data_IF_696143384525
#
_entry.id   IF_696143384525
#
_cell.length_a   1.000
_cell.length_b   1.000
_cell.length_c   1.000
_cell.angle_alpha   90.00
_cell.angle_beta   90.00
_cell.angle_gamma   90.00
#
_symmetry.space_group_name_H-M   'P 1'
#
loop_
_entity.id
_entity.type
_entity.pdbx_description
1 polymer ?
#
# COMPACT_ATOMS: atom_id res chain seq x y z
N UNK A 1 -34.71 7.59 16.37
CA UNK A 1 -35.50 7.31 15.18
C UNK A 1 -34.65 5.88 14.28
N UNK A 2 -35.20 4.77 15.10
CA UNK A 2 -35.02 3.25 14.63
C UNK A 2 -35.09 3.04 13.79
N UNK A 3 -33.97 2.62 12.68
CA UNK A 3 -34.44 2.23 11.28
C UNK A 3 -33.90 0.91 11.67
N UNK A 4 -34.92 -0.15 11.28
CA UNK A 4 -34.50 -1.48 11.38
C UNK A 4 -34.53 -1.90 9.74
N UNK A 5 -33.76 -2.05 8.64
CA UNK A 5 -33.42 -2.92 7.68
C UNK A 5 -33.71 -4.06 7.42
N UNK A 6 -35.11 -4.48 7.25
CA UNK A 6 -35.17 -6.05 6.95
C UNK A 6 -34.71 -6.41 5.45
N UNK A 7 -33.52 -7.41 5.30
CA UNK A 7 -33.42 -7.83 4.26
C UNK A 7 -34.07 -9.14 4.05
N UNK A 8 -35.33 -8.29 3.02
CA UNK A 8 -36.04 -9.83 2.56
C UNK A 8 -34.86 -10.80 1.51
N UNK A 9 -34.97 -12.12 1.83
CA UNK A 9 -34.18 -13.55 1.04
C UNK A 9 -35.28 -13.79 0.15
N UNK A 10 -34.80 -13.23 -1.11
CA UNK A 10 -35.59 -13.62 -2.26
C UNK A 10 -35.32 -15.16 -2.57
N UNK A 11 -35.96 -16.39 -2.63
CA UNK A 11 -35.50 -17.32 -2.80
C UNK A 11 -35.90 -17.51 -4.38
N UNK A 12 -34.27 -17.52 -5.14
CA UNK A 12 -34.67 -17.67 -6.60
C UNK A 12 -34.76 -19.30 -6.22
N UNK A 13 -35.94 -20.07 -7.00
CA UNK A 13 -36.68 -21.50 -7.38
C UNK A 13 -35.53 -21.83 -8.93
N UNK A 14 -34.82 -22.49 -9.02
CA UNK A 14 -33.91 -22.88 -10.17
C UNK A 14 -34.86 -24.67 -10.24
N UNK A 15 -35.46 -24.26 -11.58
CA UNK A 15 -36.37 -25.66 -11.77
C UNK A 15 -34.98 -26.75 -12.48
N UNK A 16 -34.72 -27.95 -12.32
CA UNK A 16 -34.29 -28.77 -12.69
C UNK A 16 -34.40 -29.72 -14.21
N UNK A 17 -33.89 -29.35 -14.74
CA UNK A 17 -34.58 -30.33 -16.28
C UNK A 17 -34.29 -32.20 -15.84
N UNK A 18 -35.18 -32.45 -16.38
CA UNK A 18 -35.49 -33.71 -16.38
C UNK A 18 -34.87 -34.32 -17.84
N UNK A 19 -34.64 -36.01 -17.95
CA UNK A 19 -34.64 -36.85 -18.75
C UNK A 19 -33.14 -36.81 -19.19
N UNK A 20 -32.02 -37.96 -19.65
CA UNK A 20 -32.98 -39.35 -19.68
C UNK A 20 -32.22 -40.66 -19.38
N UNK A 21 -32.28 -41.71 -18.44
CA UNK A 21 -31.72 -42.49 -18.63
C UNK A 21 -31.15 -43.60 -19.23
N UNK A 22 -30.40 -43.88 -19.32
CA UNK A 22 -29.42 -44.78 -20.62
C UNK A 22 -29.24 -45.95 -19.47
N UNK A 23 -30.31 -46.89 -19.82
CA UNK A 23 -30.14 -48.33 -19.66
C UNK A 23 -29.27 -49.37 -19.85
N UNK A 24 -27.82 -49.57 -19.35
CA UNK A 24 -26.90 -50.62 -19.58
C UNK A 24 -27.24 -51.30 -18.68
N UNK A 25 -27.31 -53.00 -19.15
CA UNK A 25 -27.25 -54.09 -18.55
C UNK A 25 -25.94 -54.98 -17.98
N UNK A 26 -25.76 -56.28 -17.09
CA UNK A 26 -24.72 -56.69 -16.95
C UNK A 26 -23.40 -56.04 -16.08
N UNK A 27 -22.60 -56.74 -15.32
CA UNK A 27 -23.10 -58.09 -14.77
C UNK A 27 -21.98 -57.98 -13.24
N UNK A 28 -22.44 -59.27 -12.50
CA UNK A 28 -21.48 -59.30 -11.22
C UNK A 28 -20.28 -58.95 -10.81
N UNK A 29 -19.53 -59.45 -10.22
CA UNK A 29 -19.40 -59.73 -8.42
C UNK A 29 -18.73 -59.02 -7.38
N UNK A 30 -19.06 -59.32 -6.27
CA UNK A 30 -18.30 -58.51 -5.38
C UNK A 30 -16.48 -58.43 -5.51
N UNK A 31 -16.13 -57.91 -4.02
CA UNK A 31 -14.87 -57.70 -3.55
C UNK A 31 -14.53 -56.25 -2.99
N UNK A 32 -14.36 -56.72 -1.90
CA UNK A 32 -14.12 -55.81 -0.30
C UNK A 32 -13.21 -54.56 -0.36
N UNK A 33 -13.25 -53.65 0.37
CA UNK A 33 -13.03 -52.65 1.41
C UNK A 33 -11.74 -51.61 0.78
N UNK A 34 -12.05 -50.33 0.62
CA UNK A 34 -11.21 -49.74 1.53
C UNK A 34 -12.09 -48.14 1.41
N UNK A 35 -11.62 -48.15 2.64
CA UNK A 35 -12.34 -46.25 3.17
C UNK A 35 -10.52 -45.63 3.38
N UNK A 36 -10.79 -44.54 2.45
CA UNK A 36 -10.25 -43.71 2.68
C UNK A 36 -10.18 -42.80 0.72
N UNK A 37 -11.20 -42.23 0.28
CA UNK A 37 -10.70 -41.03 -0.18
C UNK A 37 -12.34 -40.20 -0.57
N UNK A 38 -12.48 -38.77 -0.20
CA UNK A 38 -12.75 -37.91 -0.93
C UNK A 38 -12.16 -36.53 -0.95
N UNK A 39 -10.47 -36.22 -0.91
CA UNK A 39 -9.99 -35.03 -1.02
C UNK A 39 -9.21 -34.33 -2.39
N UNK A 40 -9.38 -35.07 -3.13
CA UNK A 40 -7.95 -34.95 -4.38
C UNK A 40 -9.35 -34.43 -5.66
N UNK A 41 -10.15 -34.21 -5.50
CA UNK A 41 -11.53 -34.17 -6.69
C UNK A 41 -12.00 -32.66 -6.60
N UNK A 42 -11.65 -31.86 -5.20
CA UNK A 42 -11.62 -30.12 -5.10
C UNK A 42 -10.24 -29.55 -5.44
N UNK A 43 -9.32 -30.16 -5.48
CA UNK A 43 -8.00 -29.05 -6.01
C UNK A 43 -7.89 -28.94 -7.33
N UNK A 44 -8.41 -30.03 -8.31
CA UNK A 44 -8.63 -29.78 -9.65
C UNK A 44 -9.61 -29.34 -10.34
N UNK A 45 -10.58 -28.78 -9.55
CA UNK A 45 -11.48 -27.68 -10.21
C UNK A 45 -10.89 -26.64 -9.80
N UNK A 46 -10.70 -26.17 -8.95
CA UNK A 46 -9.79 -24.69 -9.12
C UNK A 46 -8.84 -24.48 -10.15
N UNK A 47 -7.51 -25.43 -10.39
CA UNK A 47 -6.54 -25.01 -11.24
C UNK A 47 -7.13 -24.95 -12.57
N UNK A 48 -8.35 -25.20 -13.22
CA UNK A 48 -8.93 -25.71 -14.31
C UNK A 48 -9.85 -24.67 -14.88
N UNK A 49 -10.36 -23.26 -13.56
CA UNK A 49 -11.32 -22.64 -13.54
C UNK A 49 -10.17 -21.18 -13.88
N UNK A 50 -9.08 -21.21 -13.70
CA UNK A 50 -7.87 -20.12 -13.48
C UNK A 50 -7.16 -19.53 -14.90
N UNK A 51 -6.80 -21.01 -15.63
CA UNK A 51 -6.47 -20.74 -16.93
C UNK A 51 -7.13 -20.28 -18.08
N UNK A 52 -8.47 -20.40 -17.96
CA UNK A 52 -8.89 -20.62 -19.38
C UNK A 52 -9.55 -18.85 -20.29
N UNK A 53 -8.79 -17.66 -18.98
CA UNK A 53 -9.28 -16.39 -19.15
C UNK A 53 -8.94 -15.56 -19.63
N UNK A 54 -7.59 -15.78 -20.69
CA UNK A 54 -6.52 -14.85 -21.60
C UNK A 54 -6.54 -15.37 -23.00
N UNK A 55 -7.47 -15.65 -23.67
CA UNK A 55 -8.06 -15.33 -25.20
C UNK A 55 -8.86 -14.85 -25.28
N UNK A 56 -9.25 -13.97 -25.77
CA UNK A 56 -10.19 -13.50 -26.77
C UNK A 56 -10.54 -11.98 -26.27
N UNK A 57 -9.55 -10.84 -26.79
CA UNK A 57 -10.11 -9.36 -27.16
C UNK A 57 -10.31 -8.92 -28.56
N UNK A 58 -11.91 -9.67 -28.63
CA UNK A 58 -12.72 -9.58 -29.63
C UNK A 58 -13.74 -8.65 -29.39
N UNK A 59 -13.99 -7.62 -29.92
CA UNK A 59 -15.09 -6.33 -30.13
C UNK A 59 -16.35 -6.42 -29.21
N UNK A 60 -16.38 -4.68 -28.20
CA UNK A 60 -17.43 -4.80 -27.08
C UNK A 60 -18.12 -4.09 -27.85
N UNK A 61 -19.65 -4.97 -27.70
CA UNK A 61 -20.36 -4.51 -28.21
C UNK A 61 -20.78 -2.96 -28.13
N UNK A 62 -21.47 -1.63 -28.51
CA UNK A 62 -21.86 -0.71 -27.61
C UNK A 62 -23.08 -0.74 -27.21
N UNK A 63 -23.92 -1.67 -27.00
CA UNK A 63 -24.87 -1.89 -26.56
C UNK A 63 -24.93 -2.60 -24.91
N UNK A 64 -23.48 -2.32 -24.43
CA UNK A 64 -22.92 -3.11 -23.12
C UNK A 64 -22.95 -1.60 -21.83
N UNK A 65 -23.83 -2.29 -21.07
CA UNK A 65 -23.81 -1.70 -19.46
C UNK A 65 -22.37 -0.90 -19.13
N UNK A 66 -21.41 -1.45 -19.56
CA UNK A 66 -20.18 -1.31 -19.83
C UNK A 66 -19.74 0.35 -20.19
N UNK A 67 -20.18 0.24 -21.94
CA UNK A 67 -20.04 1.31 -22.74
C UNK A 67 -20.67 2.51 -22.13
N UNK A 68 -22.40 2.35 -21.11
CA UNK A 68 -22.63 3.57 -20.57
C UNK A 68 -21.70 3.93 -19.20
N UNK A 69 -21.64 3.18 -18.70
CA UNK A 69 -20.47 3.35 -17.74
C UNK A 69 -19.17 4.46 -18.02
N UNK A 70 -18.47 3.59 -18.97
CA UNK A 70 -17.57 4.40 -19.52
C UNK A 70 -17.83 5.55 -20.15
N UNK A 71 -19.05 6.20 -21.08
CA UNK A 71 -19.53 7.24 -21.37
C UNK A 71 -19.63 7.55 -20.36
N UNK A 72 -20.38 7.40 -19.14
CA UNK A 72 -20.42 8.30 -18.10
C UNK A 72 -19.81 9.01 -17.15
N UNK A 73 -18.67 7.86 -17.12
CA UNK A 73 -17.29 8.63 -16.75
C UNK A 73 -16.43 9.24 -17.69
N UNK A 74 -16.67 9.49 -18.97
CA UNK A 74 -15.84 10.46 -19.13
C UNK A 74 -16.58 11.96 -19.13
N UNK A 75 -17.63 11.86 -18.97
CA UNK A 75 -18.38 12.80 -18.95
C UNK A 75 -18.29 13.68 -17.58
N UNK A 76 -17.92 12.86 -16.85
CA UNK A 76 -17.82 13.12 -15.62
C UNK A 76 -16.27 13.94 -14.83
N UNK A 77 -15.25 13.68 -16.01
CA UNK A 77 -14.17 14.09 -15.76
C UNK A 77 -13.85 15.21 -15.82
N UNK A 78 -12.94 16.32 -14.96
CA UNK A 78 -13.23 17.87 -14.57
C UNK A 78 -12.20 18.00 -16.46
N UNK A 79 -12.53 18.81 -17.29
CA UNK A 79 -11.86 19.71 -18.10
C UNK A 79 -10.33 19.91 -18.12
N UNK A 80 -9.85 20.28 -16.98
CA UNK A 80 -8.46 20.12 -16.57
C UNK A 80 -7.49 18.82 -16.69
N UNK A 81 -8.08 17.92 -16.71
CA UNK A 81 -7.47 16.83 -16.43
C UNK A 81 -7.58 16.15 -18.19
N UNK A 82 -8.54 16.80 -19.25
CA UNK A 82 -8.45 16.60 -20.77
C UNK A 82 -7.36 17.23 -21.90
N UNK A 83 -6.60 18.53 -20.74
CA UNK A 83 -5.48 19.25 -21.34
C UNK A 83 -4.30 18.76 -21.63
N UNK A 84 -4.30 17.97 -20.36
CA UNK A 84 -2.93 16.79 -19.99
C UNK A 84 -2.26 16.02 -20.54
N UNK A 85 -3.83 15.28 -21.01
CA UNK A 85 -3.14 13.72 -22.03
C UNK A 85 -3.24 14.25 -23.36
N UNK A 86 -3.64 15.56 -24.17
CA UNK A 86 -3.19 15.61 -25.47
C UNK A 86 -1.81 17.04 -25.58
N UNK A 87 -0.80 16.81 -24.57
CA UNK A 87 0.08 17.85 -24.91
C UNK A 87 1.35 17.70 -24.25
N UNK A 88 1.31 15.84 -24.93
CA UNK A 88 3.50 15.55 -24.87
C UNK A 88 3.90 15.72 -26.33
N UNK A 89 4.38 16.70 -26.97
CA UNK A 89 5.12 16.60 -28.27
C UNK A 89 6.47 15.16 -28.30
N UNK A 90 6.26 14.02 -29.18
CA UNK A 90 7.07 13.82 -29.45
C UNK A 90 8.52 14.50 -29.71
N UNK A 91 9.20 14.63 -28.90
CA UNK A 91 10.88 15.51 -29.49
C UNK A 91 11.53 14.97 -30.26
N UNK A 92 11.35 15.26 -31.57
CA UNK A 92 11.95 14.95 -32.77
C UNK A 92 13.37 15.22 -32.95
N UNK A 93 14.17 14.94 -33.36
CA UNK A 93 16.02 14.71 -33.32
C UNK A 93 15.95 15.93 -34.37
N UNK A 94 16.88 16.86 -34.10
CA UNK A 94 17.79 17.41 -34.68
C UNK A 94 19.23 17.05 -34.87
N UNK A 95 20.17 17.85 -36.12
CA UNK A 95 21.35 17.21 -36.61
C UNK A 95 22.21 18.15 -35.58
N UNK A 96 23.61 17.79 -35.76
CA UNK A 96 24.94 17.98 -35.37
C UNK A 96 25.65 18.88 -36.10
N UNK A 97 25.89 20.30 -35.68
CA UNK A 97 26.77 21.24 -36.26
C UNK A 97 27.76 22.10 -35.37
N UNK A 98 28.63 22.34 -36.38
CA UNK A 98 30.42 21.48 -35.66
C UNK A 98 30.37 22.97 -34.23
N UNK A 99 32.07 23.46 -33.83
CA UNK A 99 32.57 23.87 -33.39
C UNK A 99 32.47 25.02 -33.77
N UNK A 100 32.95 26.40 -32.64
CA UNK A 100 33.93 27.20 -32.10
C UNK A 100 33.88 28.28 -31.63
N UNK A 101 34.54 27.93 -30.38
CA UNK A 101 35.04 29.61 -29.44
C UNK A 101 35.16 28.75 -28.22
N UNK A 102 36.54 29.88 -27.88
CA UNK A 102 37.30 29.89 -26.97
C UNK A 102 36.39 30.00 -25.49
N UNK A 103 36.89 29.61 -23.59
CA UNK A 103 36.00 30.23 -22.77
C UNK A 103 36.67 31.38 -22.53
N UNK A 104 35.85 32.53 -22.19
CA UNK A 104 35.72 33.46 -21.16
C UNK A 104 35.80 32.87 -19.73
N UNK A 105 36.87 33.73 -18.57
CA UNK A 105 36.41 33.13 -17.30
C UNK A 105 35.71 33.94 -16.84
N UNK A 106 34.53 34.10 -15.67
CA UNK A 106 34.12 34.51 -14.95
C UNK A 106 34.69 35.45 -13.78
N UNK A 107 34.24 36.44 -13.55
CA UNK A 107 34.26 37.46 -12.23
C UNK A 107 34.43 36.76 -10.85
N UNK A 108 34.63 37.10 -10.04
CA UNK A 108 34.57 36.52 -8.83
C UNK A 108 33.02 36.70 -7.95
N UNK A 109 32.41 35.59 -7.99
CA UNK A 109 31.23 36.03 -6.80
C UNK A 109 31.82 36.37 -5.41
N UNK A 110 30.79 37.59 -4.82
CA UNK A 110 31.27 37.98 -3.47
C UNK A 110 30.74 37.51 -2.53
N UNK A 111 31.35 37.38 -1.48
CA UNK A 111 30.37 36.45 -0.27
C UNK A 111 28.50 37.22 -0.21
N UNK A 112 28.01 36.03 -0.07
CA UNK A 112 26.71 36.14 0.95
C UNK A 112 26.45 35.36 2.24
N UNK A 113 26.29 36.36 3.18
CA UNK A 113 26.80 35.14 4.55
C UNK A 113 25.84 34.42 4.68
N UNK A 114 26.37 33.42 5.29
CA UNK A 114 25.67 32.40 6.06
C UNK A 114 25.05 32.89 7.01
N UNK A 115 23.71 32.54 6.86
CA UNK A 115 22.57 32.49 8.21
C UNK A 115 22.52 30.74 8.36
N UNK A 116 22.75 29.73 8.58
CA UNK A 116 22.59 28.49 8.73
C UNK A 116 21.63 28.48 9.71
N UNK A 117 20.44 28.23 9.23
CA UNK A 117 19.18 27.56 10.16
C UNK A 117 19.62 26.63 9.66
N UNK A 118 19.71 25.66 11.02
CA UNK A 118 20.23 24.19 10.63
C UNK A 118 18.56 23.51 10.36
N UNK A 119 18.82 22.25 9.42
CA UNK A 119 17.43 21.51 8.87
C UNK A 119 16.50 21.44 10.21
N UNK A 120 16.71 21.14 11.35
CA UNK A 120 16.25 21.04 12.58
C UNK A 120 15.42 22.05 13.29
N UNK A 121 15.55 23.73 12.86
CA UNK A 121 15.38 24.38 12.75
C UNK A 121 14.43 24.95 11.83
N UNK A 122 14.52 24.07 10.88
CA UNK A 122 13.24 24.03 9.62
C UNK A 122 11.81 22.79 10.35
N UNK A 123 12.09 22.15 10.57
CA UNK A 123 11.37 21.11 11.20
C UNK A 123 10.78 21.29 12.81
N UNK A 124 11.87 22.28 13.57
CA UNK A 124 10.88 22.61 14.82
C UNK A 124 10.13 24.11 14.45
N UNK A 125 10.00 24.72 13.21
CA UNK A 125 9.10 25.88 13.01
C UNK A 125 7.84 25.50 12.06
N UNK A 126 7.42 24.28 11.87
CA UNK A 126 5.90 23.39 11.05
C UNK A 126 5.00 23.50 12.36
N UNK A 127 3.90 24.28 13.04
CA UNK A 127 3.81 24.65 14.05
C UNK A 127 2.27 23.61 14.18
N UNK A 128 1.78 22.61 13.49
CA UNK A 128 0.60 21.67 13.57
C UNK A 128 1.46 20.35 13.75
N UNK A 129 2.73 20.03 14.37
CA UNK A 129 3.21 18.94 14.32
C UNK A 129 4.06 19.42 15.88
N UNK A 130 3.17 19.27 16.57
CA UNK A 130 3.43 19.15 18.21
C UNK A 130 4.14 18.44 18.48
N UNK A 131 5.65 18.00 18.34
CA UNK A 131 6.59 17.05 18.59
C UNK A 131 6.48 16.74 17.43
N UNK A 132 7.53 16.70 16.02
CA UNK A 132 7.98 15.78 15.08
C UNK A 132 7.53 15.01 15.15
N UNK A 133 6.80 14.13 15.01
CA UNK A 133 6.75 12.25 15.22
C UNK A 133 8.14 11.45 14.45
N UNK A 134 8.84 11.17 14.92
CA UNK A 134 10.06 10.71 14.96
C UNK A 134 9.91 10.02 13.52
N UNK A 135 10.64 10.24 12.54
CA UNK A 135 10.78 9.71 11.25
C UNK A 135 10.86 7.81 11.35
N UNK A 136 10.29 7.13 11.87
CA UNK A 136 10.62 6.01 12.31
C UNK A 136 11.43 5.27 11.78
N UNK A 137 12.77 4.83 12.13
CA UNK A 137 13.76 3.92 12.43
C UNK A 137 13.17 2.90 13.29
N UNK A 138 12.41 1.64 12.81
CA UNK A 138 12.26 0.35 13.89
C UNK A 138 11.80 0.63 15.12
N UNK A 139 10.67 0.76 15.39
CA UNK A 139 9.99 1.32 16.43
C UNK A 139 10.54 0.89 17.80
N UNK A 140 11.46 1.53 19.11
CA UNK A 140 12.16 1.36 20.04
C UNK A 140 11.15 0.35 20.60
N UNK A 141 12.02 -0.92 21.21
CA UNK A 141 11.67 -2.17 22.21
C UNK A 141 10.92 -1.19 23.13
N UNK A 142 9.32 -1.99 22.90
CA UNK A 142 8.09 -1.86 23.93
C UNK A 142 8.88 -1.77 25.37
N UNK A 143 9.14 -1.22 26.63
CA UNK A 143 9.54 -2.04 28.12
C UNK A 143 8.48 -3.15 28.43
N UNK A 144 8.51 -4.02 28.71
CA UNK A 144 7.52 -5.19 29.23
C UNK A 144 7.10 -5.71 27.99
N UNK A 145 7.23 -4.99 27.01
CA UNK A 145 6.51 -6.34 25.78
C UNK A 145 5.68 -7.41 25.76
N UNK A 146 6.31 -8.70 26.42
CA UNK A 146 6.27 -9.59 26.49
C UNK A 146 4.68 -9.57 27.44
N UNK A 147 4.53 -9.04 28.92
CA UNK A 147 3.78 -9.01 29.17
C UNK A 147 2.25 -8.05 28.30
N UNK A 148 2.61 -6.95 28.03
CA UNK A 148 1.67 -6.20 27.41
C UNK A 148 1.24 -7.04 26.23
N UNK A 149 1.69 -7.83 25.67
CA UNK A 149 1.49 -8.92 24.35
C UNK A 149 0.07 -9.50 25.09
N UNK A 150 0.35 -10.40 26.18
CA UNK A 150 -0.06 -11.14 27.12
C UNK A 150 -1.34 -10.62 27.13
N UNK A 151 -1.35 -9.46 28.24
CA UNK A 151 -2.48 -8.46 28.00
C UNK A 151 -3.57 -8.33 27.05
N UNK A 152 -3.17 -8.32 25.73
CA UNK A 152 -3.53 -7.95 24.43
C UNK A 152 -4.45 -9.26 24.28
N UNK A 153 -3.65 -9.95 24.44
CA UNK A 153 -3.96 -11.99 23.74
C UNK A 153 -4.73 -12.68 24.53
N UNK A 154 -4.57 -12.46 25.74
CA UNK A 154 -5.24 -13.23 26.87
C UNK A 154 -6.28 -12.43 27.80
N UNK A 155 -5.88 -11.57 28.47
CA UNK A 155 -6.73 -10.40 29.37
C UNK A 155 -7.95 -9.91 28.96
N UNK A 156 -7.54 -9.45 27.29
CA UNK A 156 -8.60 -8.32 27.18
C UNK A 156 -8.83 -7.38 27.32
N UNK A 157 -7.24 -6.90 27.58
CA UNK A 157 -6.87 -5.19 28.15
C UNK A 157 -5.78 -4.76 26.83
N UNK A 158 -6.27 -4.69 25.53
CA UNK A 158 -5.56 -4.16 24.73
C UNK A 158 -5.38 -2.61 24.93
N UNK A 159 -3.83 -2.12 24.64
CA UNK A 159 -3.01 -1.25 24.25
C UNK A 159 -2.49 -1.12 23.16
N UNK A 160 -2.53 0.10 23.19
CA UNK A 160 -1.45 0.83 21.68
C UNK A 160 -0.15 0.05 21.70
N UNK A 161 0.41 -0.04 22.96
CA UNK A 161 1.78 -0.23 23.32
C UNK A 161 1.77 -1.97 23.19
N UNK A 162 1.11 -2.92 23.99
CA UNK A 162 0.96 -4.15 23.33
C UNK A 162 0.65 -4.20 21.82
N UNK A 163 -0.28 -3.43 20.95
CA UNK A 163 0.03 -4.00 19.88
C UNK A 163 0.99 -3.58 18.77
N UNK A 164 1.48 -2.38 19.18
CA UNK A 164 2.85 -2.17 18.76
C UNK A 164 3.65 -3.66 19.15
N UNK A 165 4.08 -3.88 20.21
CA UNK A 165 4.88 -4.82 20.69
C UNK A 165 4.66 -6.29 20.14
N UNK A 166 3.58 -6.47 19.75
CA UNK A 166 3.19 -7.75 18.83
C UNK A 166 3.57 -7.96 17.33
N UNK A 167 3.19 -6.83 17.22
CA UNK A 167 3.80 -6.17 15.69
C UNK A 167 5.60 -6.21 15.61
N UNK A 168 6.09 -5.41 16.21
CA UNK A 168 7.26 -5.80 16.56
C UNK A 168 8.17 -6.88 16.37
N UNK A 169 7.10 -7.47 17.56
CA UNK A 169 7.59 -9.49 17.86
C UNK A 169 7.67 -10.07 16.16
N UNK A 170 6.45 -9.68 15.92
CA UNK A 170 6.58 -10.51 14.12
C UNK A 170 7.44 -10.01 13.11
N UNK A 171 7.38 -8.81 12.94
CA UNK A 171 8.32 -7.66 12.25
C UNK A 171 9.91 -8.75 12.29
N UNK A 172 10.07 -8.64 13.72
CA UNK A 172 11.70 -9.50 14.05
C UNK A 172 11.62 -10.68 13.57
N UNK A 173 10.73 -11.21 13.90
CA UNK A 173 11.05 -13.04 13.58
C UNK A 173 10.92 -12.81 11.73
N UNK A 174 10.25 -12.24 11.47
CA UNK A 174 10.13 -12.09 9.73
C UNK A 174 11.03 -11.93 9.30
N UNK A 175 11.98 -10.58 9.96
CA UNK A 175 13.52 -10.70 9.21
C UNK A 175 14.48 -11.51 9.72
N UNK A 176 14.53 -11.73 10.64
CA UNK A 176 15.57 -12.72 11.05
C UNK A 176 14.98 -14.25 10.28
N UNK A 177 13.97 -14.80 10.31
CA UNK A 177 13.36 -15.43 8.70
C UNK A 177 14.21 -15.31 7.62
N UNK A 178 14.47 -14.03 7.06
CA UNK A 178 14.54 -13.68 5.69
C UNK A 178 15.73 -14.16 5.57
N UNK A 179 16.94 -13.24 6.52
CA UNK A 179 18.12 -13.22 6.66
C UNK A 179 18.94 -14.68 6.67
N UNK A 180 18.25 -15.62 7.79
CA UNK A 180 18.48 -17.08 7.49
C UNK A 180 17.83 -17.35 6.20
N UNK A 181 16.95 -17.12 5.25
CA UNK A 181 17.00 -17.64 4.17
C UNK A 181 17.91 -17.25 3.02
N UNK A 182 18.02 -15.98 3.52
CA UNK A 182 19.03 -15.10 2.63
C UNK A 182 20.66 -15.64 2.11
N UNK A 183 21.07 -15.99 4.02
CA UNK A 183 22.35 -16.72 3.67
C UNK A 183 22.35 -18.39 3.33
N UNK A 184 20.83 -18.55 3.36
CA UNK A 184 20.78 -20.40 2.90
C UNK A 184 20.80 -20.38 1.66
N UNK A 185 20.71 -19.28 0.98
CA UNK A 185 20.19 -19.56 -0.67
C UNK A 185 21.10 -18.19 -1.47
N UNK A 186 22.19 -18.35 -1.45
CA UNK A 186 22.90 -17.45 -2.10
C UNK A 186 22.79 -17.75 -3.25
N UNK A 187 22.44 -19.12 -3.66
CA UNK A 187 22.85 -19.31 -5.36
C UNK A 187 21.86 -20.04 -5.68
N UNK A 188 20.17 -19.97 -4.99
CA UNK A 188 19.16 -21.30 -5.87
C UNK A 188 18.28 -20.26 -6.38
N UNK A 189 17.65 -20.32 -7.46
CA UNK A 189 16.59 -20.50 -8.00
C UNK A 189 15.49 -21.17 -7.82
N UNK A 190 14.65 -21.16 -6.49
CA UNK A 190 13.66 -22.52 -6.42
C UNK A 190 13.04 -22.21 -5.33
N UNK A 191 13.38 -21.33 -3.98
CA UNK A 191 12.76 -21.31 -2.56
C UNK A 191 11.79 -20.37 -2.70
N UNK A 192 10.97 -19.73 -3.27
CA UNK A 192 10.15 -18.60 -3.08
C UNK A 192 9.41 -19.35 -2.64
N UNK A 193 8.44 -20.67 -2.80
CA UNK A 193 7.39 -21.11 -1.91
C UNK A 193 7.89 -21.27 -0.55
N UNK A 194 8.56 -21.81 -0.36
CA UNK A 194 9.27 -22.08 1.37
C UNK A 194 9.35 -20.42 2.15
N UNK A 195 9.78 -19.15 1.70
CA UNK A 195 10.20 -18.15 1.87
C UNK A 195 8.43 -18.03 2.36
N UNK A 196 7.62 -17.78 1.22
CA UNK A 196 6.25 -17.70 1.28
C UNK A 196 5.23 -18.48 2.34
N UNK A 197 5.36 -19.87 2.73
CA UNK A 197 5.07 -20.41 3.78
C UNK A 197 5.74 -20.32 5.08
N UNK A 198 6.49 -19.24 5.38
CA UNK A 198 7.56 -18.95 6.76
C UNK A 198 6.50 -17.95 7.00
N UNK A 199 6.37 -16.44 5.68
CA UNK A 199 5.14 -15.94 5.96
C UNK A 199 4.60 -16.10 6.61
N UNK A 200 3.76 -16.50 5.82
CA UNK A 200 2.23 -17.37 6.37
C UNK A 200 2.44 -18.15 8.28
N UNK A 201 3.46 -18.59 8.43
CA UNK A 201 3.27 -19.38 9.67
C UNK A 201 3.25 -18.42 10.59
N UNK A 202 4.33 -17.14 9.90
CA UNK A 202 4.48 -16.49 10.88
C UNK A 202 3.17 -15.34 11.38
N UNK A 203 2.83 -14.95 10.05
CA UNK A 203 1.39 -14.27 10.03
C UNK A 203 0.35 -15.38 10.81
N UNK A 204 0.04 -16.27 10.86
CA UNK A 204 -0.92 -17.07 11.78
C UNK A 204 -0.57 -17.22 12.86
N UNK A 205 1.13 -17.38 13.72
CA UNK A 205 1.33 -17.62 14.78
C UNK A 205 0.93 -16.16 15.26
N UNK A 206 1.57 -14.87 15.16
CA UNK A 206 1.31 -13.62 15.96
C UNK A 206 0.22 -12.82 15.37
N UNK A 207 -0.11 -12.44 13.96
CA UNK A 207 -1.44 -11.68 14.17
C UNK A 207 -2.24 -12.73 13.58
N UNK A 208 -2.90 -13.96 13.33
CA UNK A 208 -3.90 -14.60 13.50
C UNK A 208 -4.29 -14.66 15.17
N UNK A 209 -3.25 -15.26 16.17
CA UNK A 209 -3.67 -15.18 17.43
C UNK A 209 -4.51 -13.50 17.98
N UNK A 210 -4.10 -12.43 17.46
CA UNK A 210 -4.33 -11.07 17.48
C UNK A 210 -5.87 -10.85 17.06
N UNK A 211 -6.12 -11.91 15.75
CA UNK A 211 -6.99 -11.95 15.04
C UNK A 211 -8.19 -12.56 15.75
N UNK A 212 -8.20 -13.76 16.16
CA UNK A 212 -8.97 -14.59 16.58
C UNK A 212 -9.50 -13.87 18.23
N UNK A 213 -8.68 -13.13 18.91
CA UNK A 213 -8.93 -12.57 20.14
C UNK A 213 -9.93 -11.63 19.97
N UNK A 214 -9.82 -10.71 18.63
CA UNK A 214 -10.56 -9.45 18.70
C UNK A 214 -11.60 -9.75 17.95
N UNK A 215 -12.13 -10.79 17.39
CA UNK A 215 -12.97 -11.35 15.84
C UNK A 215 -13.95 -10.69 16.55
N UNK A 216 -15.04 -9.99 15.61
CA UNK A 216 -16.39 -9.55 15.54
C UNK A 216 -16.08 -8.80 16.92
N UNK A 217 -15.21 -8.56 17.86
CA UNK A 217 -15.38 -7.09 18.78
C UNK A 217 -14.48 -5.92 18.50
N UNK A 218 -14.91 -4.86 18.78
CA UNK A 218 -14.10 -3.47 18.78
C UNK A 218 -12.64 -3.66 19.80
N UNK A 219 -11.76 -3.13 19.36
CA UNK A 219 -10.72 -3.59 19.79
C UNK A 219 -10.57 -2.47 21.21
N UNK A 220 -10.98 -0.99 20.70
CA UNK A 220 -11.21 0.18 21.46
C UNK A 220 -12.51 0.35 21.58
N UNK A 221 -13.11 1.45 22.50
CA UNK A 221 -14.32 1.86 22.41
C UNK A 221 -14.46 2.38 21.16
N UNK A 222 -15.60 2.58 20.80
CA UNK A 222 -16.33 3.15 19.02
C UNK A 222 -16.84 4.64 19.66
N UNK A 223 -16.51 5.53 19.16
CA UNK A 223 -17.32 6.94 19.27
C UNK A 223 -18.62 6.77 18.67
N UNK A 224 -19.56 7.76 19.88
CA UNK A 224 -20.94 7.67 19.65
C UNK A 224 -21.38 8.90 19.17
N UNK A 225 -20.77 9.85 18.79
CA UNK A 225 -21.03 11.05 18.18
C UNK A 225 -21.24 11.27 16.35
N UNK A 226 -21.24 9.80 15.74
CA UNK A 226 -21.54 10.06 14.32
C UNK A 226 -20.40 10.82 13.95
N UNK A 227 -19.11 10.43 14.09
CA UNK A 227 -17.63 10.58 13.92
C UNK A 227 -17.58 9.87 12.69
N UNK A 228 -16.62 9.81 12.26
CA UNK A 228 -16.54 8.74 10.76
C UNK A 228 -14.53 9.23 11.25
N UNK A 229 -14.44 7.74 10.90
CA UNK A 229 -12.73 7.50 10.86
C UNK A 229 -12.13 7.08 9.68
N UNK A 230 -11.41 7.52 9.11
CA UNK A 230 -10.69 7.24 7.48
C UNK A 230 -9.41 6.95 7.92
N UNK A 231 -9.42 5.28 7.78
CA UNK A 231 -7.75 4.69 7.75
C UNK A 231 -7.20 4.58 6.32
N UNK A 232 -6.10 5.86 6.08
CA UNK A 232 -5.43 5.95 5.10
C UNK A 232 -3.85 5.04 5.09
N UNK A 233 -3.93 4.24 4.35
CA UNK A 233 -2.33 3.80 4.01
C UNK A 233 -1.76 4.12 2.62
N UNK A 234 -0.56 4.80 2.55
CA UNK A 234 -0.03 5.56 1.46
C UNK A 234 1.14 5.21 1.59
N UNK A 235 1.57 4.74 0.20
CA UNK A 235 3.20 4.21 -0.47
C UNK A 235 3.64 5.43 -1.60
N UNK A 236 4.28 6.11 -1.08
CA UNK A 236 4.78 6.76 -1.89
C UNK A 236 3.71 7.57 -2.51
N UNK A 237 2.92 7.61 -2.38
CA UNK A 237 1.54 8.71 -2.54
C UNK A 237 1.77 10.27 -2.77
N UNK A 238 1.69 10.79 -4.42
CA UNK A 238 2.31 11.86 -4.91
C UNK A 238 0.46 12.52 -4.66
N UNK A 239 -0.43 11.73 -4.58
CA UNK A 239 -2.46 12.36 -4.84
C UNK A 239 -2.91 12.33 -3.38
N UNK A 240 -1.46 12.21 -2.12
CA UNK A 240 -2.31 11.86 -1.05
C UNK A 240 -3.21 12.97 -0.35
N UNK A 241 -2.12 14.38 -0.58
CA UNK A 241 -2.86 15.64 -0.39
C UNK A 241 -4.47 16.11 -0.83
N UNK A 242 -4.87 15.76 -2.66
CA UNK A 242 -5.75 16.12 -3.32
C UNK A 242 -6.73 14.63 -2.79
N UNK A 243 -6.47 13.70 -2.84
CA UNK A 243 -7.61 12.61 -1.88
C UNK A 243 -7.99 13.11 -0.83
N UNK A 244 -7.09 13.89 0.52
CA UNK A 244 -7.32 14.09 1.18
C UNK A 244 -8.70 15.41 1.62
N UNK A 245 -8.00 16.12 0.50
CA UNK A 245 -9.12 17.66 0.10
C UNK A 245 -10.30 16.84 -0.26
N UNK A 246 -10.64 16.16 -1.37
CA UNK A 246 -12.22 15.44 -1.76
C UNK A 246 -12.42 14.91 -0.80
N UNK A 247 -11.80 14.09 0.04
CA UNK A 247 -12.72 13.71 1.57
C UNK A 247 -13.41 14.60 1.98
N UNK A 248 -12.69 15.54 2.46
CA UNK A 248 -13.36 16.70 2.99
C UNK A 248 -14.34 17.79 2.51
N UNK A 249 -13.76 17.80 1.19
CA UNK A 249 -15.19 18.52 0.21
C UNK A 249 -16.34 17.91 0.23
N UNK A 250 -15.96 16.47 0.07
CA UNK A 250 -17.11 15.40 -0.10
C UNK A 250 -18.25 15.23 1.11
N UNK A 251 -17.51 15.49 2.41
CA UNK A 251 -17.95 15.15 3.42
C UNK A 251 -19.08 16.21 3.91
N UNK A 252 -20.50 15.63 4.19
CA UNK A 252 -21.62 16.43 4.57
C UNK A 252 -21.15 17.13 5.99
N UNK A 253 -20.52 16.28 6.76
CA UNK A 253 -20.49 17.35 8.14
C UNK A 253 -18.68 16.55 8.18
N UNK A 254 -17.62 17.53 7.44
CA UNK A 254 -15.92 17.75 7.31
C UNK A 254 -15.49 17.90 8.99
N UNK A 255 -16.08 18.61 9.98
CA UNK A 255 -16.18 18.44 11.37
C UNK A 255 -16.02 17.16 12.28
N UNK A 256 -16.93 16.61 11.48
CA UNK A 256 -17.24 14.82 12.27
C UNK A 256 -16.32 13.91 11.21
N UNK A 257 -15.18 14.31 10.42
CA UNK A 257 -14.52 13.13 9.57
C UNK A 257 -12.87 13.24 10.44
N UNK A 258 -12.71 12.21 10.85
CA UNK A 258 -11.18 12.11 11.26
C UNK A 258 -10.44 11.33 10.50
N UNK A 259 -8.98 11.34 9.85
CA UNK A 259 -8.40 10.75 9.11
C UNK A 259 -6.83 10.18 10.03
N UNK A 260 -6.98 8.86 10.09
CA UNK A 260 -5.71 8.75 10.24
C UNK A 260 -4.70 7.69 9.07
N UNK A 261 -3.70 8.44 8.88
CA UNK A 261 -2.83 7.82 7.82
C UNK A 261 -1.50 7.40 8.25
N UNK A 262 -1.18 6.18 7.87
CA UNK A 262 0.04 5.49 7.57
C UNK A 262 1.00 6.33 6.31
N UNK A 263 1.88 6.60 6.30
CA UNK A 263 2.74 7.06 5.27
C UNK A 263 4.21 6.93 5.08
N UNK A 264 4.44 5.75 4.00
CA UNK A 264 5.87 5.68 3.88
C UNK A 264 6.21 6.00 2.45
N UNK A 265 7.05 7.05 2.93
CA UNK A 265 7.87 8.08 2.13
C UNK A 265 9.04 7.54 2.07
N UNK A 266 9.83 7.63 1.05
CA UNK A 266 11.74 7.71 1.74
C UNK A 266 11.67 9.51 1.52
N UNK A 267 12.63 9.70 2.83
CA UNK A 267 12.84 11.37 3.02
C UNK A 267 13.95 12.04 2.94
N UNK A 268 14.72 11.23 2.44
CA UNK A 268 16.02 11.27 2.09
C UNK A 268 17.62 10.46 2.49
N UNK A 269 18.70 10.59 3.59
CA UNK A 269 19.66 10.11 3.66
C UNK A 269 19.43 9.68 5.11
N UNK A 270 19.65 8.17 5.63
CA UNK A 270 19.75 8.03 6.77
C UNK A 270 20.99 8.41 7.37
N UNK A 271 21.32 9.07 8.27
CA UNK A 271 22.85 9.11 8.30
C UNK A 271 23.21 7.96 9.30
N UNK A 272 24.49 7.41 10.03
CA UNK A 272 25.06 6.36 10.31
C UNK A 272 24.06 5.96 11.65
N UNK A 273 23.94 7.23 12.25
CA UNK A 273 23.33 6.64 13.37
C UNK A 273 21.93 6.26 13.00
N UNK A 274 21.29 5.93 12.31
CA UNK A 274 20.24 5.33 12.04
C UNK A 274 19.05 5.99 12.23
N UNK A 275 19.06 7.50 12.48
CA UNK A 275 17.55 7.78 13.20
C UNK A 275 17.84 9.31 12.57
N UNK A 276 18.71 10.16 12.02
CA UNK A 276 18.39 11.44 11.36
C UNK A 276 18.38 11.29 9.93
N UNK A 277 17.85 11.64 9.43
CA UNK A 277 17.05 11.96 7.72
C UNK A 277 17.80 12.95 6.98
N UNK A 278 18.79 12.87 6.69
CA UNK A 278 19.21 14.24 5.79
C UNK A 278 18.35 14.08 4.60
N UNK A 279 17.62 15.31 4.30
CA UNK A 279 16.45 15.44 3.47
C UNK A 279 17.34 16.34 1.81
N UNK A 280 18.65 16.52 2.02
CA UNK A 280 19.50 16.90 1.21
C UNK A 280 19.80 15.91 0.56
N UNK A 281 20.30 14.86 1.28
CA UNK A 281 21.23 13.53 0.63
C UNK A 281 20.39 13.14 -0.24
N UNK A 282 21.19 12.21 -0.60
CA UNK A 282 20.68 11.30 -2.01
C UNK A 282 20.68 9.79 -1.34
N UNK A 283 19.55 9.27 -0.67
CA UNK A 283 19.63 8.10 -1.28
C UNK A 283 17.99 7.33 -1.51
N UNK A 284 16.92 8.25 -1.98
CA UNK A 284 15.85 7.48 -2.14
C UNK A 284 16.31 7.19 -3.57
N UNK A 285 15.48 5.62 -4.47
CA UNK A 285 15.95 5.23 -5.74
C UNK A 285 14.50 5.28 -5.73
N UNK A 286 14.39 5.34 -7.64
CA UNK A 286 13.84 4.70 -8.24
C UNK A 286 12.55 3.40 -8.28
N UNK A 287 11.60 3.11 -8.29
CA UNK A 287 11.85 1.65 -8.50
C UNK A 287 12.31 1.20 -9.58
N UNK A 288 12.43 -0.15 -10.67
CA UNK A 288 13.21 -0.73 -11.28
C UNK A 288 12.70 -0.20 -13.15
N UNK A 289 13.32 0.41 -13.41
CA UNK A 289 13.36 1.28 -14.80
C UNK A 289 13.76 0.25 -16.24
N UNK A 290 12.88 0.69 -16.98
CA UNK A 290 13.11 -0.10 -18.27
C UNK A 290 14.25 1.28 -18.66
N UNK A 291 15.35 1.35 -18.77
CA UNK A 291 16.19 2.03 -19.49
C UNK A 291 16.29 2.12 -20.83
N UNK A 292 15.99 1.07 -21.53
CA UNK A 292 16.39 0.51 -22.69
C UNK A 292 16.10 -1.40 -23.44
N UNK A 293 16.76 -1.75 -24.33
CA UNK A 293 16.61 -3.03 -24.73
C UNK A 293 18.16 -3.41 -25.25
N UNK A 294 18.32 -4.14 -24.16
CA UNK A 294 19.94 -4.61 -24.78
C UNK A 294 19.85 -5.65 -26.07
N UNK A 295 21.04 -6.09 -26.79
CA UNK A 295 21.72 -6.55 -28.27
C UNK A 295 20.65 -7.65 -28.34
N UNK A 296 20.01 -8.36 -27.79
CA UNK A 296 19.15 -9.75 -27.49
C UNK A 296 17.66 -9.14 -27.55
N UNK A 297 17.32 -8.06 -27.59
CA UNK A 297 16.43 -7.22 -27.33
C UNK A 297 15.55 -6.84 -26.27
N UNK A 298 16.06 -7.69 -24.92
CA UNK A 298 15.61 -8.04 -23.65
C UNK A 298 15.72 -6.85 -23.00
N UNK A 299 14.52 -6.14 -22.00
CA UNK A 299 14.84 -5.05 -21.37
C UNK A 299 15.97 -4.75 -20.52
N UNK A 300 16.78 -3.79 -20.40
CA UNK A 300 17.93 -3.61 -19.50
C UNK A 300 17.32 -2.37 -18.39
N UNK A 301 17.22 -3.22 -17.12
CA UNK A 301 16.62 -2.65 -15.88
C UNK A 301 17.72 -1.92 -14.98
N UNK A 302 17.45 -0.47 -14.80
CA UNK A 302 18.12 0.48 -14.05
C UNK A 302 17.07 0.95 -12.19
N UNK A 303 18.27 1.04 -11.58
CA UNK A 303 17.70 1.67 -10.20
C UNK A 303 18.53 2.65 -10.47
N UNK A 304 17.99 4.43 -10.56
CA UNK A 304 18.15 5.66 -10.38
C UNK A 304 17.86 6.34 -9.08
N UNK A 305 19.00 7.20 -8.56
CA UNK A 305 18.33 7.85 -7.71
C UNK A 305 17.71 9.31 -7.77
N UNK A 306 17.14 9.44 -6.73
CA UNK A 306 15.77 10.33 -6.69
C UNK A 306 16.01 11.29 -5.49
N UNK A 307 15.41 12.55 -5.42
CA UNK A 307 14.92 13.16 -4.68
C UNK A 307 14.47 12.65 -2.99
N UNK A 308 14.03 12.84 -2.18
CA UNK A 308 12.45 12.93 -1.37
C UNK A 308 11.32 12.68 -1.94
N UNK A 309 10.52 11.90 -1.43
CA UNK A 309 9.02 11.89 -1.93
C UNK A 309 8.13 13.15 -1.43
N UNK A 310 7.58 13.79 -2.28
CA UNK A 310 6.53 14.57 -1.54
C UNK A 310 5.52 14.27 -0.38
N UNK A 311 5.63 15.21 0.67
CA UNK A 311 4.64 14.98 1.89
C UNK A 311 3.39 15.20 1.21
N UNK A 312 2.80 14.44 1.18
CA UNK A 312 0.97 14.37 1.42
C UNK A 312 0.05 14.68 1.98
N UNK A 313 0.83 14.82 3.63
CA UNK A 313 0.35 15.50 4.69
C UNK A 313 0.41 16.77 4.81
N UNK A 314 1.90 17.10 4.88
CA UNK A 314 2.27 18.73 4.76
C UNK A 314 1.48 19.28 3.64
N UNK A 315 1.67 19.31 2.60
CA UNK A 315 1.35 19.52 1.38
C UNK A 315 -0.77 19.88 1.79
N UNK A 316 -1.53 18.79 2.12
CA UNK A 316 -2.76 18.71 2.86
C UNK A 316 -3.39 20.67 3.85
N UNK A 317 -2.04 19.97 5.02
CA UNK A 317 -1.88 20.55 6.28
C UNK A 317 -1.82 22.35 5.83
N UNK A 318 -0.68 22.47 4.83
CA UNK A 318 -0.45 23.86 4.13
C UNK A 318 -1.38 24.81 3.95
N UNK A 319 -2.22 24.11 3.21
CA UNK A 319 -3.42 24.34 2.25
C UNK A 319 -4.22 25.41 3.48
N UNK A 320 -4.77 26.65 3.27
CA UNK A 320 -5.44 27.33 4.61
C UNK A 320 -7.09 27.04 4.61
N UNK A 321 -7.31 26.57 3.67
CA UNK A 321 -8.60 25.95 3.81
C UNK A 321 -8.77 24.36 4.56
N UNK A 322 -7.72 23.73 4.71
CA UNK A 322 -7.53 22.55 5.29
C UNK A 322 -7.04 22.36 6.81
N UNK A 323 -5.90 23.51 6.99
CA UNK A 323 -5.32 23.79 7.92
C UNK A 323 -5.73 23.34 9.61
N UNK A 324 -7.30 23.96 9.27
CA UNK A 324 -7.84 23.67 10.29
C UNK A 324 -7.87 22.30 10.84
N UNK A 325 -8.37 20.89 10.26
CA UNK A 325 -8.20 19.82 10.24
C UNK A 325 -6.92 19.96 11.00
N UNK A 326 -5.97 19.50 10.34
CA UNK A 326 -4.87 19.04 11.43
C UNK A 326 -4.49 19.74 12.52
N UNK A 327 -5.06 21.31 12.61
CA UNK A 327 -4.42 22.20 13.97
C UNK A 327 -5.73 21.25 14.50
N UNK A 328 -6.75 21.26 14.37
CA UNK A 328 -8.08 20.39 15.38
C UNK A 328 -7.39 18.82 15.82
N UNK A 329 -6.61 18.33 15.29
CA UNK A 329 -6.04 16.88 15.59
C UNK A 329 -7.16 15.80 15.04
N UNK A 330 -8.08 16.45 13.98
CA UNK A 330 -8.52 15.33 13.21
C UNK A 330 -8.27 14.65 12.22
N UNK A 331 -6.54 15.34 11.68
CA UNK A 331 -5.61 14.32 11.10
C UNK A 331 -3.97 14.02 11.61
N UNK A 332 -4.19 13.14 11.69
CA UNK A 332 -3.10 12.11 12.68
C UNK A 332 -2.54 11.07 11.43
N UNK A 333 -0.93 11.93 11.74
CA UNK A 333 -0.06 10.57 10.87
C UNK A 333 0.92 9.77 11.73
N UNK A 334 1.27 8.91 11.08
CA UNK A 334 2.44 7.69 11.46
C UNK A 334 3.40 7.62 9.99
N UNK A 335 4.72 8.59 10.32
CA UNK A 335 5.30 8.29 8.98
C UNK A 335 6.62 7.41 8.93
N UNK A 336 6.54 6.79 7.84
CA UNK A 336 7.26 5.44 8.16
C UNK A 336 8.39 5.86 7.01
N UNK A 337 9.60 5.82 7.34
CA UNK A 337 11.08 5.67 6.57
C UNK A 337 10.63 4.59 5.37
N UNK A 338 10.82 5.15 4.16
CA UNK A 338 11.09 3.72 3.12
C UNK A 338 13.12 3.93 3.42
N UNK A 339 13.46 2.53 3.51
CA UNK A 339 15.28 2.25 3.86
C UNK A 339 15.14 1.62 2.36
N UNK A 340 14.15 0.89 1.89
CA UNK A 340 14.89 -0.05 0.69
C UNK A 340 14.86 -0.02 -0.68
N UNK A 341 14.79 1.43 -0.92
CA UNK A 341 15.00 2.17 -2.30
C UNK A 341 16.07 1.79 -3.08
#
# INVERSE_FOLDING_TARGET
YSLQIRMQRTRLQQSAPKLRRKKNRGGNICGDANLMTPLLVIVAFFVLAGCGLLLEFGRVSPSSPLAAVQEKVRKIAPQSLRRQVEQDPVVGEKPAVAADAAPEQPAPLEDAGESGASAADLVASLPHLKDPTPVLPIFPKIPNGESLMDDLLNNDKPTMAGIIALMQKFLSELHKSNREFGQKYEHGAGHGMEIVEHFFDLAKRYLGAFDEAYRGKSIFPVREDDSVFLSLAAYREHLLADTMEYAFDAAKNPEKLFIGAVVQNCFGKVAEDGVTVDPSGLPCKTGVQVVGKDKNGRPQTKISDVGPDKNGIEDFCSRPKYKKYCDSGQVRVLYVHETES
#
